data_IF_079550708667
#
_entry.id   IF_079550708667
#
_cell.length_a   1.000
_cell.length_b   1.000
_cell.length_c   1.000
_cell.angle_alpha   90.00
_cell.angle_beta   90.00
_cell.angle_gamma   90.00
#
_symmetry.space_group_name_H-M   'P 1'
#
loop_
_entity.id
_entity.type
_entity.pdbx_description
1 polymer ?
#
# COMPACT_ATOMS: atom_id res chain seq x y z
N UNK A 1 -28.12 -26.12 16.57
CA UNK A 1 -26.93 -25.57 16.91
C UNK A 1 -27.06 -24.60 16.48
N UNK A 2 -27.52 -23.28 16.50
CA UNK A 2 -27.38 -21.76 16.12
C UNK A 2 -26.27 -21.69 16.25
N UNK A 3 -25.30 -21.54 15.09
CA UNK A 3 -24.10 -21.06 15.03
C UNK A 3 -23.86 -19.45 15.82
N UNK A 4 -23.30 -18.87 16.70
CA UNK A 4 -23.79 -17.36 16.88
C UNK A 4 -23.04 -16.74 15.51
N UNK A 5 -22.96 -15.69 15.03
CA UNK A 5 -22.78 -15.20 13.76
C UNK A 5 -21.10 -14.81 14.39
N UNK A 6 -20.44 -14.80 13.49
CA UNK A 6 -18.45 -14.82 13.76
C UNK A 6 -18.68 -13.18 13.49
N UNK A 7 -18.09 -12.89 14.53
CA UNK A 7 -17.66 -11.25 14.88
C UNK A 7 -16.63 -11.20 13.42
N UNK A 8 -17.31 -10.27 12.63
CA UNK A 8 -16.38 -9.24 11.81
C UNK A 8 -15.32 -8.58 12.52
N UNK A 9 -15.29 -7.74 13.68
CA UNK A 9 -14.60 -7.17 14.40
C UNK A 9 -13.67 -7.97 15.70
N UNK A 10 -13.31 -8.93 15.18
CA UNK A 10 -12.08 -9.94 15.43
C UNK A 10 -10.94 -8.89 15.88
N UNK A 11 -10.10 -9.57 16.95
CA UNK A 11 -8.65 -8.74 17.01
C UNK A 11 -7.79 -9.42 15.96
N UNK A 12 -7.50 -9.82 15.09
CA UNK A 12 -6.66 -10.40 13.69
C UNK A 12 -7.32 -9.57 12.76
N UNK A 13 -8.53 -9.26 12.15
CA UNK A 13 -9.06 -8.60 11.21
C UNK A 13 -8.61 -6.91 12.35
N UNK A 14 -8.79 -6.85 12.94
CA UNK A 14 -8.21 -5.24 13.28
C UNK A 14 -7.35 -5.18 13.15
N UNK A 15 -6.13 -5.75 13.89
CA UNK A 15 -4.89 -5.82 13.72
C UNK A 15 -4.14 -5.76 12.00
N UNK A 16 -4.96 -6.45 11.14
CA UNK A 16 -4.79 -6.73 9.93
C UNK A 16 -4.94 -5.05 9.00
N UNK A 17 -6.21 -4.35 9.44
CA UNK A 17 -6.55 -3.17 8.62
C UNK A 17 -5.66 -2.55 9.63
N UNK A 18 -4.91 -2.26 11.07
CA UNK A 18 -3.74 -1.00 11.19
C UNK A 18 -2.70 -1.38 10.54
N UNK A 19 -1.77 -2.55 10.15
CA UNK A 19 -0.91 -3.09 9.38
C UNK A 19 -1.50 -2.41 8.37
N UNK A 20 -2.26 -2.67 7.21
CA UNK A 20 -2.67 -2.01 6.14
C UNK A 20 -2.98 -0.72 6.04
N UNK A 21 -3.39 -0.23 6.66
CA UNK A 21 -3.78 1.53 7.12
C UNK A 21 -1.90 2.24 7.54
N UNK A 22 -1.10 1.77 7.82
CA UNK A 22 0.21 2.21 8.20
C UNK A 22 1.07 1.82 7.10
N UNK A 23 1.24 0.72 6.53
CA UNK A 23 1.78 0.62 5.14
C UNK A 23 1.40 1.76 4.08
N UNK A 24 0.17 1.87 4.24
CA UNK A 24 -0.22 3.09 3.10
C UNK A 24 -0.20 4.76 3.59
N UNK A 25 -0.14 4.65 5.06
CA UNK A 25 0.32 5.91 5.34
C UNK A 25 1.78 6.50 5.27
N UNK A 26 2.43 5.23 5.31
CA UNK A 26 4.05 5.15 4.81
C UNK A 26 4.01 5.69 3.19
N UNK A 27 3.47 4.95 2.82
CA UNK A 27 3.44 5.13 0.98
C UNK A 27 3.08 6.12 0.35
N UNK A 28 1.87 6.79 0.87
CA UNK A 28 1.43 7.89 0.40
C UNK A 28 2.25 9.20 0.80
N UNK A 29 2.73 9.33 2.18
CA UNK A 29 3.73 9.80 3.10
C UNK A 29 5.34 10.23 2.27
N UNK A 30 5.56 9.13 1.84
CA UNK A 30 7.18 9.70 0.79
C UNK A 30 6.38 9.45 -0.62
N UNK A 31 5.36 9.21 -1.28
CA UNK A 31 5.06 9.61 -2.55
C UNK A 31 4.86 11.57 -2.64
N UNK A 32 4.50 12.02 -1.93
CA UNK A 32 3.99 13.50 -1.83
C UNK A 32 5.60 13.66 -1.11
N UNK A 33 6.49 13.60 -0.19
CA UNK A 33 7.29 14.30 0.27
C UNK A 33 8.99 14.26 -0.78
N UNK A 34 8.84 12.73 -0.99
CA UNK A 34 9.92 12.54 -1.86
C UNK A 34 10.07 13.42 -3.08
N UNK A 35 9.22 14.41 -4.05
CA UNK A 35 9.72 15.00 -5.01
C UNK A 35 10.48 16.28 -4.42
N UNK A 36 9.41 16.91 -3.18
CA UNK A 36 10.19 17.92 -2.58
C UNK A 36 11.45 17.79 -1.79
N UNK A 37 11.79 16.65 -1.51
CA UNK A 37 13.28 16.37 -0.97
C UNK A 37 14.28 16.56 -1.83
N UNK A 38 13.62 15.70 -3.35
CA UNK A 38 14.99 15.39 -4.09
C UNK A 38 15.35 16.67 -4.50
N UNK A 39 14.28 18.01 -4.69
CA UNK A 39 14.32 18.88 -5.47
C UNK A 39 15.13 20.21 -4.37
N UNK A 40 14.89 19.64 -3.14
CA UNK A 40 15.24 21.15 -2.13
C UNK A 40 16.55 20.64 -1.47
N UNK A 41 16.81 19.05 -1.08
CA UNK A 41 17.87 18.98 -0.34
C UNK A 41 18.86 17.95 -1.42
N UNK A 42 18.59 17.66 -2.91
CA UNK A 42 19.41 16.83 -3.22
C UNK A 42 19.72 17.60 -4.69
N UNK A 43 19.18 18.56 -4.27
CA UNK A 43 19.56 19.71 -5.74
C UNK A 43 18.70 18.72 -7.37
N UNK A 44 18.11 18.16 -6.61
CA UNK A 44 17.76 17.19 -8.41
C UNK A 44 16.59 18.01 -8.79
N UNK A 45 16.58 17.80 -10.18
CA UNK A 45 15.03 18.13 -11.11
C UNK A 45 13.53 17.60 -10.62
N UNK A 46 12.75 17.86 -11.48
CA UNK A 46 11.38 17.60 -11.13
C UNK A 46 11.61 16.01 -12.10
N UNK A 47 12.22 16.25 -13.49
CA UNK A 47 12.19 14.72 -13.74
C UNK A 47 13.08 13.41 -13.24
N UNK A 48 13.88 13.75 -12.30
CA UNK A 48 14.52 13.04 -11.30
C UNK A 48 13.64 12.98 -9.92
N UNK A 49 12.81 13.73 -9.66
CA UNK A 49 11.49 13.39 -8.77
C UNK A 49 10.69 12.47 -9.10
N UNK A 50 9.96 12.84 -10.47
CA UNK A 50 9.45 11.72 -11.43
C UNK A 50 9.96 10.03 -11.39
N UNK A 51 11.49 10.43 -11.80
CA UNK A 51 12.31 8.77 -12.01
C UNK A 51 12.08 8.19 -10.37
N UNK A 52 12.32 8.64 -9.84
CA UNK A 52 12.07 8.22 -8.27
C UNK A 52 10.62 7.43 -7.67
N UNK A 53 9.38 8.18 -8.84
CA UNK A 53 8.41 7.64 -8.13
C UNK A 53 8.32 6.88 -9.35
N UNK A 54 8.26 6.83 -10.48
CA UNK A 54 8.35 5.28 -11.26
C UNK A 54 9.22 4.44 -10.93
N UNK A 55 9.98 4.33 -11.19
CA UNK A 55 11.39 3.32 -10.34
C UNK A 55 10.47 2.42 -9.49
N UNK A 56 9.84 2.78 -8.28
CA UNK A 56 9.24 2.16 -7.24
C UNK A 56 7.84 1.57 -7.75
N UNK A 57 7.10 1.94 -8.71
CA UNK A 57 6.01 1.66 -9.54
C UNK A 57 6.77 0.60 -10.11
N UNK A 58 7.56 0.45 -11.41
CA UNK A 58 8.01 -0.15 -11.93
C UNK A 58 8.58 -1.80 -11.88
N UNK A 59 9.05 -1.60 -10.60
CA UNK A 59 9.86 -2.62 -10.05
C UNK A 59 8.69 -3.45 -9.42
N UNK A 60 7.47 -2.35 -8.27
CA UNK A 60 6.65 -3.24 -7.73
C UNK A 60 5.58 -3.83 -9.21
N UNK A 61 5.56 -3.20 -9.67
CA UNK A 61 4.60 -3.93 -11.34
C UNK A 61 5.03 -5.15 -11.52
N UNK A 62 6.53 -4.90 -11.94
CA UNK A 62 7.37 -5.89 -12.83
C UNK A 62 7.67 -7.32 -11.36
N UNK A 63 7.38 -7.14 -10.04
CA UNK A 63 7.72 -8.37 -9.48
C UNK A 63 6.07 -8.67 -8.89
N UNK A 64 4.92 -8.35 -9.53
CA UNK A 64 3.74 -8.32 -8.61
C UNK A 64 3.85 -10.04 -9.54
N UNK A 65 3.55 -10.66 -10.17
CA UNK A 65 3.19 -11.94 -11.08
C UNK A 65 4.08 -12.82 -10.38
N UNK A 66 5.33 -12.61 -9.50
CA UNK A 66 6.03 -13.53 -8.85
C UNK A 66 5.77 -13.69 -7.50
N UNK A 67 5.53 -12.18 -7.45
CA UNK A 67 5.02 -12.24 -5.70
C UNK A 67 4.14 -13.69 -5.50
N UNK A 68 2.97 -13.79 -6.24
CA UNK A 68 2.28 -15.04 -6.14
C UNK A 68 2.78 -16.53 -5.86
N UNK A 69 3.58 -16.68 -6.39
CA UNK A 69 4.37 -17.72 -6.55
C UNK A 69 5.40 -17.75 -5.62
N UNK A 70 6.11 -16.61 -4.60
CA UNK A 70 7.06 -16.40 -3.87
C UNK A 70 6.03 -16.94 -2.47
N UNK A 71 4.78 -16.45 -2.70
CA UNK A 71 4.08 -16.88 -1.34
C UNK A 71 3.45 -18.28 -1.13
N UNK A 72 3.02 -18.98 -2.51
CA UNK A 72 2.56 -20.12 -2.41
C UNK A 72 3.75 -20.61 -1.79
N UNK A 73 5.23 -20.49 -2.49
CA UNK A 73 6.55 -21.73 -1.86
C UNK A 73 6.87 -21.37 -0.42
N UNK A 74 7.08 -19.78 -0.15
CA UNK A 74 7.41 -19.48 1.28
C UNK A 74 6.50 -20.08 2.61
N UNK A 75 4.68 -19.41 1.87
CA UNK A 75 3.43 -19.16 2.61
C UNK A 75 3.58 -17.66 3.02
N UNK A 76 2.01 -17.58 3.17
CA UNK A 76 1.67 -16.66 3.84
C UNK A 76 2.47 -15.43 4.77
N UNK A 77 2.33 -16.33 6.07
CA UNK A 77 2.85 -16.02 7.00
C UNK A 77 4.64 -15.25 6.76
N UNK A 78 5.56 -16.50 6.32
CA UNK A 78 6.80 -15.71 5.98
C UNK A 78 7.16 -14.77 5.12
N UNK A 79 6.14 -14.78 3.97
CA UNK A 79 6.27 -14.02 2.98
C UNK A 79 5.75 -12.64 3.77
N UNK A 80 4.75 -12.50 4.28
CA UNK A 80 4.15 -11.19 5.13
C UNK A 80 5.21 -10.90 6.37
N UNK A 81 5.46 -11.61 7.23
CA UNK A 81 6.78 -10.93 7.76
C UNK A 81 7.85 -10.40 7.37
N UNK A 82 8.37 -11.60 6.40
CA UNK A 82 9.98 -11.07 5.94
C UNK A 82 10.10 -10.21 5.02
N UNK A 83 9.30 -10.08 3.85
CA UNK A 83 9.34 -8.84 3.18
C UNK A 83 8.49 -7.48 4.33
N UNK A 84 7.96 -7.35 4.95
CA UNK A 84 7.23 -6.76 6.57
C UNK A 84 8.56 -6.13 7.05
N UNK A 85 10.27 -6.85 6.97
CA UNK A 85 11.01 -6.80 8.04
C UNK A 85 11.96 -5.82 7.10
N UNK A 86 12.11 -6.24 5.28
CA UNK A 86 12.82 -5.81 4.69
C UNK A 86 12.68 -4.45 4.06
N UNK A 87 10.63 -4.25 4.37
CA UNK A 87 10.53 -2.79 3.47
C UNK A 87 10.84 -2.22 4.54
N UNK A 88 10.77 -2.68 5.81
CA UNK A 88 11.18 -1.40 7.49
C UNK A 88 12.87 -1.53 7.20
N UNK A 89 13.06 -2.22 6.88
CA UNK A 89 14.49 -1.83 6.89
C UNK A 89 15.37 -0.92 5.71
N UNK A 90 14.34 -0.70 4.35
CA UNK A 90 14.25 -0.02 3.64
C UNK A 90 14.09 1.51 3.81
N UNK A 91 12.62 1.20 4.85
CA UNK A 91 12.43 2.88 5.54
C UNK A 91 13.27 3.25 6.38
N UNK A 92 14.03 2.66 6.66
CA UNK A 92 15.19 3.12 7.92
C UNK A 92 16.52 3.43 6.75
N UNK A 93 16.37 2.82 5.71
CA UNK A 93 17.51 2.79 4.56
C UNK A 93 17.68 4.50 4.28
N UNK A 94 16.45 5.20 3.92
CA UNK A 94 15.97 6.71 3.78
C UNK A 94 17.00 7.56 4.46
N UNK A 95 17.16 7.51 5.94
CA UNK A 95 18.08 8.40 6.97
C UNK A 95 19.29 7.98 6.21
N UNK A 96 20.02 6.98 5.77
CA UNK A 96 21.55 7.18 5.38
C UNK A 96 21.39 8.29 3.68
N UNK A 97 20.47 8.12 3.49
CA UNK A 97 20.52 8.83 1.67
C UNK A 97 21.08 10.25 1.68
N UNK A 98 22.15 10.01 0.92
CA UNK A 98 22.63 11.38 0.57
C UNK A 98 23.23 11.70 -0.57
N UNK A 99 22.91 11.13 -1.52
CA UNK A 99 22.22 11.35 -2.76
C UNK A 99 21.68 11.03 -4.27
N UNK A 100 21.27 11.18 -4.99
CA UNK A 100 20.49 10.94 -5.65
C UNK A 100 20.31 9.53 -6.50
N UNK A 101 21.78 8.84 -6.63
CA UNK A 101 21.32 7.60 -7.34
C UNK A 101 21.61 6.53 -5.73
N UNK A 102 21.61 7.02 -4.70
CA UNK A 102 21.69 5.75 -3.53
C UNK A 102 19.84 5.96 -3.29
N UNK A 103 19.26 7.11 -3.60
CA UNK A 103 17.36 7.11 -3.33
C UNK A 103 17.13 6.75 -4.57
N UNK A 104 17.40 6.70 -5.95
CA UNK A 104 16.59 5.91 -6.95
C UNK A 104 16.82 4.26 -6.95
N UNK A 105 17.92 3.64 -6.09
CA UNK A 105 18.39 2.44 -6.03
C UNK A 105 17.52 1.82 -4.54
N UNK A 106 17.63 2.48 -3.46
CA UNK A 106 16.45 2.57 -2.75
C UNK A 106 14.89 2.22 -3.03
N UNK A 107 14.32 3.37 -3.81
CA UNK A 107 13.62 3.50 -4.46
C UNK A 107 12.87 2.18 -5.47
N UNK A 108 14.08 1.26 -6.13
CA UNK A 108 13.72 0.34 -7.10
C UNK A 108 13.56 -0.90 -6.19
N UNK A 109 14.47 -1.03 -5.10
CA UNK A 109 14.57 -2.23 -4.04
C UNK A 109 13.57 -2.54 -3.22
N UNK A 110 13.14 -1.05 -2.47
CA UNK A 110 12.03 -1.15 -1.78
C UNK A 110 10.14 -0.99 -2.51
N UNK A 111 10.20 -0.91 -4.19
CA UNK A 111 9.09 -1.51 -4.25
C UNK A 111 8.93 -2.63 -4.98
N UNK A 112 9.91 -3.64 -4.58
CA UNK A 112 10.24 -5.08 -4.98
C UNK A 112 9.19 -5.48 -3.65
N UNK A 113 9.77 -5.12 -2.34
CA UNK A 113 9.07 -6.08 -1.05
C UNK A 113 7.64 -4.92 -0.64
N UNK A 114 7.37 -4.06 -1.68
CA UNK A 114 5.87 -3.32 -1.51
C UNK A 114 4.99 -4.28 -2.16
N UNK A 115 6.02 -4.45 -3.24
CA UNK A 115 4.91 -5.80 -4.43
C UNK A 115 4.03 -7.34 -3.69
N UNK A 116 5.43 -7.45 -2.70
CA UNK A 116 5.30 -9.17 -2.30
C UNK A 116 4.00 -8.64 -1.18
N UNK A 117 4.26 -7.53 0.07
CA UNK A 117 3.45 -6.86 0.92
C UNK A 117 1.94 -6.66 0.36
N UNK A 118 1.85 -6.33 -0.41
CA UNK A 118 0.16 -6.03 -1.07
C UNK A 118 -0.44 -7.10 -1.45
N UNK A 119 0.72 -7.67 -1.96
CA UNK A 119 -0.01 -9.22 -2.72
C UNK A 119 -0.54 -9.80 -1.79
N UNK A 120 0.48 -9.84 -0.43
CA UNK A 120 0.03 -10.73 0.33
C UNK A 120 -1.28 -10.73 1.43
N UNK A 121 -1.10 -9.42 2.02
CA UNK A 121 -2.17 -8.68 2.74
C UNK A 121 -3.36 -8.71 2.28
N UNK A 122 -3.91 -9.09 1.09
CA UNK A 122 -4.94 -9.65 0.90
C UNK A 122 -5.83 -11.05 1.01
N UNK A 123 -5.38 -12.02 0.71
CA UNK A 123 -5.15 -13.17 1.10
C UNK A 123 -5.11 -13.44 3.21
N UNK A 124 -4.35 -12.69 3.30
CA UNK A 124 -4.17 -12.48 4.86
C UNK A 124 -5.53 -11.93 5.35
N UNK A 125 -5.66 -10.48 4.63
CA UNK A 125 -7.48 -10.04 5.62
C UNK A 125 -8.54 -11.00 5.08
N UNK A 126 -8.11 -11.30 4.26
CA UNK A 126 -9.47 -12.88 3.90
C UNK A 126 -9.67 -13.79 4.63
N UNK A 127 -8.61 -14.19 5.66
CA UNK A 127 -8.91 -15.46 6.51
C UNK A 127 -9.25 -14.72 7.95
N UNK A 128 -9.22 -13.61 8.03
CA UNK A 128 -9.90 -13.00 9.15
C UNK A 128 -11.47 -12.55 9.56
N UNK A 129 -11.98 -12.46 8.18
CA UNK A 129 -13.02 -12.48 7.60
C UNK A 129 -14.25 -13.43 7.51
N UNK A 130 -15.59 -13.70 7.97
CA UNK A 130 -16.38 -14.73 7.97
C UNK A 130 -16.80 -14.70 7.00
N UNK A 131 -17.33 -16.06 6.10
CA UNK A 131 -17.61 -16.05 5.05
C UNK A 131 -18.81 -15.45 4.66
N UNK A 132 -19.44 -15.07 5.67
CA UNK A 132 -21.09 -14.31 5.43
C UNK A 132 -20.90 -12.90 5.10
N UNK A 133 -19.90 -12.62 5.44
CA UNK A 133 -19.08 -10.87 5.38
C UNK A 133 -18.21 -11.04 4.79
N UNK A 134 -17.91 -11.49 3.82
CA UNK A 134 -16.61 -11.47 2.93
C UNK A 134 -16.62 -10.23 2.11
N UNK A 135 -17.94 -9.53 1.57
CA UNK A 135 -17.95 -8.20 0.88
C UNK A 135 -17.42 -6.80 1.99
N UNK A 136 -18.62 -6.95 3.38
CA UNK A 136 -18.49 -5.89 4.11
C UNK A 136 -17.29 -6.02 4.64
N UNK A 137 -16.25 -6.95 4.96
CA UNK A 137 -14.92 -7.18 5.58
C UNK A 137 -13.84 -6.53 4.67
N UNK A 138 -13.86 -6.94 3.24
CA UNK A 138 -12.81 -6.48 2.28
C UNK A 138 -13.04 -5.31 1.90
N UNK A 139 -14.26 -4.40 2.27
CA UNK A 139 -14.82 -3.44 2.17
C UNK A 139 -14.07 -2.42 2.96
N UNK A 140 -13.93 -2.70 4.39
CA UNK A 140 -13.54 -2.36 5.63
C UNK A 140 -11.55 -2.16 5.39
N UNK A 141 -11.13 -3.31 4.82
CA UNK A 141 -10.07 -3.52 4.22
C UNK A 141 -9.11 -2.50 3.22
N UNK A 142 -9.68 -2.36 2.37
CA UNK A 142 -9.98 -1.26 1.18
C UNK A 142 -10.26 0.04 1.45
N UNK A 143 -10.76 0.64 2.50
CA UNK A 143 -11.00 1.62 3.29
C UNK A 143 -9.67 1.71 4.15
N UNK A 144 -8.97 1.21 4.59
CA UNK A 144 -8.03 1.44 5.52
C UNK A 144 -6.88 1.77 4.13
N UNK A 145 -6.88 1.20 2.99
CA UNK A 145 -6.17 1.72 1.95
C UNK A 145 -6.68 2.97 1.94
N UNK A 146 -7.52 3.98 1.56
CA UNK A 146 -8.10 4.90 1.08
C UNK A 146 -7.64 6.01 2.60
N UNK A 147 -8.17 5.81 3.74
CA UNK A 147 -7.33 6.54 4.87
C UNK A 147 -6.09 6.84 4.68
N UNK A 148 -4.98 5.88 4.68
CA UNK A 148 -3.86 6.08 4.02
C UNK A 148 -3.25 6.98 2.66
N UNK A 149 -4.50 7.20 1.85
CA UNK A 149 -4.32 8.08 0.91
C UNK A 149 -4.50 9.61 1.56
N UNK A 150 -5.21 9.65 2.55
CA UNK A 150 -5.44 11.23 3.22
C UNK A 150 -4.72 11.48 4.21
N UNK A 151 -4.37 10.45 5.16
CA UNK A 151 -3.55 10.57 6.53
C UNK A 151 -1.97 10.54 5.90
N UNK A 152 -1.64 10.04 5.09
CA UNK A 152 -0.41 9.94 4.31
C UNK A 152 0.43 11.58 4.05
N UNK A 153 -0.38 12.29 2.72
CA UNK A 153 0.33 13.54 2.69
C UNK A 153 0.14 14.75 4.12
N UNK A 154 -1.05 14.03 4.66
CA UNK A 154 -1.40 15.15 5.21
C UNK A 154 -0.63 14.93 6.60
N UNK A 155 -0.11 13.79 7.35
CA UNK A 155 0.89 13.55 7.95
C UNK A 155 2.73 14.34 7.15
N UNK A 156 2.77 13.78 6.20
CA UNK A 156 4.37 14.60 5.83
C UNK A 156 4.45 15.86 5.41
N UNK A 157 3.12 17.07 5.04
CA UNK A 157 3.10 18.04 4.91
C UNK A 157 3.20 19.01 6.13
N UNK A 158 2.61 18.29 7.44
CA UNK A 158 2.60 18.88 8.62
C UNK A 158 3.73 18.50 9.16
N UNK A 159 4.58 17.77 8.92
CA UNK A 159 5.40 17.10 10.20
C UNK A 159 6.54 18.44 9.43
N UNK A 160 6.59 18.19 7.90
CA UNK A 160 8.01 18.51 7.36
C UNK A 160 7.63 19.95 7.56
N UNK A 161 6.35 21.04 8.20
CA UNK A 161 6.78 22.09 8.77
C UNK A 161 7.58 22.22 9.69
N UNK A 162 7.64 21.82 10.82
CA UNK A 162 8.23 22.36 11.95
C UNK A 162 9.77 20.85 11.69
N UNK A 163 10.32 20.09 10.83
CA UNK A 163 10.83 18.95 11.19
C UNK A 163 11.88 19.01 10.00
N UNK A 164 13.33 18.24 10.23
CA UNK A 164 13.62 18.40 8.95
C UNK A 164 13.39 16.88 7.76
N UNK A 165 13.62 16.87 6.62
CA UNK A 165 13.40 15.54 5.81
C UNK A 165 13.64 14.29 6.59
N UNK A 166 15.44 14.36 7.39
CA UNK A 166 15.88 13.21 8.04
C UNK A 166 14.94 13.15 9.45
N UNK A 167 14.54 13.54 10.14
CA UNK A 167 13.19 13.51 11.06
C UNK A 167 12.17 13.15 10.70
N UNK A 168 11.78 13.83 9.35
CA UNK A 168 10.59 13.23 8.78
C UNK A 168 10.37 11.44 8.36
N UNK A 169 11.48 11.15 7.59
CA UNK A 169 12.00 9.88 7.39
C UNK A 169 11.94 9.20 8.66
N UNK A 170 12.35 9.14 9.48
CA UNK A 170 12.70 8.58 10.87
C UNK A 170 11.32 8.22 11.57
N UNK A 171 10.48 9.38 11.38
CA UNK A 171 8.80 9.38 11.95
C UNK A 171 8.22 8.24 11.07
N UNK A 172 8.66 8.36 9.87
CA UNK A 172 7.82 7.17 8.84
C UNK A 172 8.29 5.88 9.13
N UNK A 173 9.84 5.72 9.19
CA UNK A 173 10.17 4.41 9.97
C UNK A 173 9.26 3.69 10.95
N UNK A 174 9.20 4.61 11.90
CA UNK A 174 8.71 4.21 12.93
C UNK A 174 7.11 3.56 12.76
N UNK A 175 6.79 4.65 11.94
CA UNK A 175 5.18 4.16 11.47
C UNK A 175 4.96 2.93 11.30
N UNK A 176 5.87 2.58 10.08
CA UNK A 176 5.71 1.48 9.48
C UNK A 176 6.27 0.69 9.74
N UNK A 177 7.01 0.53 11.34
CA UNK A 177 7.42 -0.26 11.48
C UNK A 177 6.26 -0.98 12.89
N UNK A 178 5.59 -0.08 13.37
CA UNK A 178 4.18 0.17 14.29
C UNK A 178 3.45 -1.12 13.32
N UNK A 179 2.98 -0.70 12.03
CA UNK A 179 2.35 -1.93 11.36
C UNK A 179 3.03 -3.14 11.30
N UNK A 180 4.47 -3.14 11.17
CA UNK A 180 5.50 -4.61 11.08
C UNK A 180 5.05 -5.27 12.72
N UNK A 181 4.94 -4.49 13.71
CA UNK A 181 4.53 -5.13 15.08
C UNK A 181 2.81 -5.73 14.88
N UNK A 182 2.12 -5.13 14.23
CA UNK A 182 1.04 -5.56 14.81
C UNK A 182 0.56 -6.84 13.05
N UNK A 183 1.42 -6.65 12.39
CA UNK A 183 1.93 -7.92 11.58
C UNK A 183 2.23 -9.39 12.51
N UNK A 184 3.05 -8.97 12.89
CA UNK A 184 3.92 -10.14 14.23
C UNK A 184 2.75 -10.68 14.88
N UNK A 185 1.74 -9.60 15.49
CA UNK A 185 0.73 -10.40 16.42
C UNK A 185 -0.12 -10.74 15.64
N UNK A 186 -0.80 -11.17 14.69
CA UNK A 186 -1.44 -11.64 13.70
C UNK A 186 -1.37 -13.40 13.88
N UNK A 187 -2.30 -13.97 13.74
CA UNK A 187 -2.43 -15.57 13.80
C UNK A 187 -2.42 -15.99 12.06
N UNK A 188 -1.63 -15.42 11.66
CA UNK A 188 -1.35 -16.25 10.29
C UNK A 188 -1.62 -17.77 9.85
N UNK A 189 -2.53 -18.37 9.95
CA UNK A 189 -2.68 -19.57 9.39
C UNK A 189 -2.11 -20.21 8.06
N UNK A 190 -0.73 -21.05 8.03
CA UNK A 190 -0.36 -21.93 6.69
C UNK A 190 -0.96 -23.33 6.55
N UNK A 191 -0.93 -23.43 5.45
CA UNK A 191 -1.40 -24.42 4.86
C UNK A 191 -0.07 -25.31 5.08
N UNK A 192 -0.16 -26.50 5.27
CA UNK A 192 1.02 -27.48 5.05
C UNK A 192 1.45 -27.54 3.91
N UNK A 193 2.81 -27.87 3.67
CA UNK A 193 3.87 -27.45 2.78
C UNK A 193 3.07 -28.96 1.76
N UNK A 194 2.83 -29.93 2.38
CA UNK A 194 2.25 -31.02 1.21
C UNK A 194 1.35 -30.25 0.06
N UNK A 195 0.62 -29.37 0.30
CA UNK A 195 -0.43 -28.69 -0.08
C UNK A 195 -0.29 -28.29 -0.78
N UNK A 196 1.06 -26.98 -0.59
CA UNK A 196 2.25 -26.43 -1.13
C UNK A 196 2.43 -26.62 -2.74
N UNK A 197 2.76 -27.86 -2.60
CA UNK A 197 3.81 -28.77 -4.02
C UNK A 197 2.46 -29.06 -4.54
N UNK A 198 1.73 -28.61 -4.72
CA UNK A 198 0.52 -29.19 -5.97
C UNK A 198 0.29 -29.16 -7.33
N UNK A 199 1.73 -28.32 -7.84
CA UNK A 199 1.63 -28.27 -9.68
C UNK A 199 2.95 -28.52 -9.70
N UNK A 200 3.63 -29.31 -9.88
CA UNK A 200 5.38 -29.53 -10.19
C UNK A 200 5.60 -29.26 -11.84
N UNK A 201 4.53 -27.73 -12.02
CA UNK A 201 4.85 -26.65 -13.56
C UNK A 201 6.52 -26.36 -13.44
N UNK A 202 7.37 -27.26 -13.78
CA UNK A 202 8.72 -26.20 -14.29
C UNK A 202 8.43 -25.42 -14.77
N UNK A 203 7.65 -24.85 -15.85
CA UNK A 203 7.86 -24.20 -17.08
C UNK A 203 6.16 -22.88 -16.46
N UNK A 204 6.88 -21.43 -16.47
CA UNK A 204 6.00 -20.49 -16.46
C UNK A 204 4.88 -20.63 -17.87
N UNK A 205 3.40 -20.81 -17.39
CA UNK A 205 2.83 -20.55 -18.26
C UNK A 205 2.22 -18.81 -18.71
N UNK A 206 1.79 -18.54 -19.97
CA UNK A 206 1.08 -17.03 -20.03
C UNK A 206 0.18 -17.25 -19.25
N UNK A 207 -0.67 -18.68 -19.24
CA UNK A 207 -1.98 -18.91 -18.21
C UNK A 207 -1.51 -18.53 -16.99
N UNK A 208 -0.41 -19.27 -16.24
CA UNK A 208 0.00 -19.08 -14.80
C UNK A 208 0.18 -17.52 -14.40
N UNK A 209 -0.01 -16.49 -15.15
CA UNK A 209 0.08 -15.19 -14.88
C UNK A 209 -1.27 -14.49 -15.32
N UNK A 210 -1.79 -15.15 -16.46
CA UNK A 210 -2.81 -13.96 -16.80
C UNK A 210 -4.27 -15.01 -16.18
N UNK A 211 -5.15 -14.91 -15.55
CA UNK A 211 -6.34 -15.45 -15.21
C UNK A 211 -7.38 -14.87 -16.38
N UNK A 212 -7.49 -15.33 -17.46
CA UNK A 212 -8.31 -14.61 -18.11
C UNK A 212 -10.13 -14.45 -17.81
N UNK A 213 -10.45 -14.83 -17.23
CA UNK A 213 -12.02 -14.85 -15.99
C UNK A 213 -11.97 -13.45 -15.35
N UNK A 214 -10.75 -12.99 -15.01
CA UNK A 214 -10.77 -11.91 -14.26
C UNK A 214 -10.34 -10.67 -15.15
N UNK A 215 -10.31 -10.86 -16.35
CA UNK A 215 -9.50 -9.63 -17.41
C UNK A 215 -10.93 -8.43 -17.41
N UNK A 216 -12.31 -8.81 -17.64
CA UNK A 216 -13.52 -7.85 -17.53
C UNK A 216 -13.20 -7.12 -15.87
N UNK A 217 -13.32 -7.87 -15.17
CA UNK A 217 -13.16 -6.97 -13.53
C UNK A 217 -12.03 -6.10 -13.51
N UNK A 218 -11.19 -6.76 -14.15
CA UNK A 218 -10.08 -5.93 -14.53
C UNK A 218 -9.99 -4.70 -14.91
N UNK A 219 -10.55 -4.61 -16.07
CA UNK A 219 -10.57 -4.13 -17.35
C UNK A 219 -12.01 -2.46 -16.39
N UNK A 220 -13.04 -2.92 -15.93
CA UNK A 220 -13.47 -1.63 -15.29
C UNK A 220 -13.04 -1.26 -14.50
N UNK A 221 -12.02 -2.02 -12.75
CA UNK A 221 -11.25 -1.50 -12.30
C UNK A 221 -9.94 -0.47 -13.02
N UNK A 222 -9.46 -1.43 -13.92
CA UNK A 222 -8.74 -0.21 -14.52
C UNK A 222 -9.25 1.51 -14.88
N UNK A 223 -10.11 1.08 -15.87
CA UNK A 223 -10.99 2.32 -16.25
C UNK A 223 -11.46 3.54 -14.87
N UNK A 224 -11.81 2.78 -13.87
CA UNK A 224 -11.95 3.49 -12.87
C UNK A 224 -11.05 3.94 -12.25
N UNK A 225 -10.04 3.43 -11.96
CA UNK A 225 -8.28 3.76 -11.53
C UNK A 225 -8.10 4.97 -12.23
N UNK A 226 -8.38 4.75 -13.76
CA UNK A 226 -7.80 6.16 -14.66
C UNK A 226 -8.46 7.05 -14.49
N UNK A 227 -10.35 7.31 -14.38
CA UNK A 227 -11.21 8.71 -13.98
C UNK A 227 -10.67 8.85 -12.86
N UNK A 228 -10.49 7.94 -11.66
CA UNK A 228 -10.24 8.50 -10.32
C UNK A 228 -8.70 9.48 -10.33
N UNK A 229 -7.50 8.71 -11.18
CA UNK A 229 -6.09 9.29 -10.77
C UNK A 229 -6.31 10.69 -11.64
N UNK A 230 -7.53 11.05 -12.55
CA UNK A 230 -7.13 12.21 -13.47
C UNK A 230 -8.13 13.01 -12.32
N UNK A 231 -8.88 12.76 -11.78
CA UNK A 231 -9.41 13.66 -10.43
C UNK A 231 -8.61 14.10 -9.55
N UNK A 232 -7.70 12.99 -8.95
CA UNK A 232 -7.17 13.28 -7.91
C UNK A 232 -5.53 14.07 -8.29
N UNK A 233 -4.78 13.89 -9.28
CA UNK A 233 -4.15 14.26 -10.30
C UNK A 233 -4.58 15.74 -10.42
N UNK A 234 -5.43 16.26 -10.89
CA UNK A 234 -5.36 17.71 -11.89
C UNK A 234 -6.52 18.65 -10.66
N UNK A 235 -7.04 17.62 -9.71
CA UNK A 235 -8.27 18.99 -8.66
C UNK A 235 -7.05 20.50 -8.20
N UNK A 236 -6.37 20.06 -7.80
CA UNK A 236 -5.31 21.32 -7.17
C UNK A 236 -5.18 21.83 -8.61
N UNK A 237 -4.67 21.96 -9.85
CA UNK A 237 -4.36 22.78 -11.06
C UNK A 237 -5.77 23.49 -11.39
N UNK A 238 -6.77 22.54 -11.48
CA UNK A 238 -8.12 22.82 -12.04
C UNK A 238 -8.32 23.97 -10.72
N UNK A 239 -8.29 23.92 -9.33
CA UNK A 239 -8.64 25.11 -8.27
C UNK A 239 -7.91 26.29 -8.00
N UNK A 240 -6.72 25.79 -8.57
CA UNK A 240 -5.89 27.09 -8.79
C UNK A 240 -6.40 28.22 -9.74
N UNK A 241 -6.37 27.58 -11.33
CA UNK A 241 -7.02 27.72 -12.43
C UNK A 241 -8.11 28.66 -11.98
N UNK A 242 -8.87 28.30 -11.13
CA UNK A 242 -10.16 28.76 -10.66
C UNK A 242 -10.31 29.79 -9.95
N UNK A 243 -9.26 30.35 -8.90
CA UNK A 243 -9.04 30.89 -7.59
C UNK A 243 -9.82 30.24 -6.79
N UNK A 244 -9.57 29.04 -7.03
CA UNK A 244 -10.84 28.11 -5.39
C UNK A 244 -9.44 27.23 -4.55
N UNK A 245 -7.89 27.69 -4.45
CA UNK A 245 -7.05 26.58 -3.83
C UNK A 245 -7.25 26.37 -2.88
N UNK A 246 -8.32 28.00 -1.62
CA UNK A 246 -8.71 27.28 -0.51
C UNK A 246 -9.83 26.34 -0.16
N UNK A 247 -10.51 26.66 -1.19
CA UNK A 247 -11.54 25.37 -1.27
C UNK A 247 -10.77 23.86 -1.23
N UNK A 248 -9.36 22.96 -1.84
CA UNK A 248 -8.94 22.19 -1.92
C UNK A 248 -9.14 21.24 -1.15
N UNK A 249 -9.04 21.64 0.18
CA UNK A 249 -8.84 21.07 1.35
C UNK A 249 -10.28 20.82 2.25
N UNK A 250 -11.16 21.27 1.42
CA UNK A 250 -12.71 21.34 1.83
C UNK A 250 -12.89 19.87 0.98
N UNK A 251 -12.41 19.79 -0.56
CA UNK A 251 -12.66 18.55 -1.49
C UNK A 251 -12.13 17.29 -1.04
N UNK A 252 -10.91 17.41 0.09
CA UNK A 252 -10.54 16.22 0.59
C UNK A 252 -11.18 15.76 1.37
N UNK A 253 -11.34 16.73 2.74
CA UNK A 253 -12.11 16.09 3.65
C UNK A 253 -13.93 15.85 3.52
N UNK A 254 -14.56 16.56 2.69
CA UNK A 254 -15.63 16.09 1.93
C UNK A 254 -15.59 14.37 1.53
N UNK A 255 -14.77 14.30 0.52
CA UNK A 255 -14.46 13.24 0.05
C UNK A 255 -14.15 11.69 0.71
N UNK A 256 -13.03 12.04 1.87
CA UNK A 256 -12.77 10.99 2.84
C UNK A 256 -13.73 10.89 3.76
N UNK A 257 -14.90 11.98 4.09
CA UNK A 257 -16.06 11.89 4.40
C UNK A 257 -17.17 10.79 4.08
N UNK A 258 -17.19 11.17 2.66
CA UNK A 258 -18.11 10.66 1.95
C UNK A 258 -18.01 9.17 1.78
N UNK A 259 -16.51 8.93 1.63
CA UNK A 259 -15.69 7.58 1.67
C UNK A 259 -16.19 6.77 2.93
N UNK A 260 -16.04 7.30 4.05
CA UNK A 260 -16.61 6.72 5.71
C UNK A 260 -17.66 6.26 6.05
N UNK A 261 -18.92 7.10 5.65
CA UNK A 261 -19.97 7.55 5.52
C UNK A 261 -20.84 6.38 4.61
N UNK A 262 -20.58 6.15 3.43
CA UNK A 262 -20.91 4.95 2.54
C UNK A 262 -20.46 3.85 3.06
N UNK A 263 -19.68 3.26 3.11
CA UNK A 263 -19.48 2.07 3.70
C UNK A 263 -19.89 1.27 4.41
N UNK A 264 -21.08 1.41 5.38
CA UNK A 264 -21.86 0.54 5.98
C UNK A 264 -23.53 0.11 5.13
N UNK A 265 -23.39 1.10 4.20
CA UNK A 265 -24.21 0.72 3.21
C UNK A 265 -23.88 0.44 1.70
N UNK A 266 -22.66 -0.25 1.76
CA UNK A 266 -21.77 -1.18 0.64
C UNK A 266 -21.67 -2.37 1.31
#
# INVERSE_FOLDING_TARGET
MSLSPERLWNRSFILCLFNNFFLFVYYFALLTILPIYIMKDLGGSVKEAGLALTLFLASSIAVRPFSGMIIEKLGKKISMRGAGVIFALFAFGYLLIDSLWSLLLVRFLHGIWFSILTTVAVPVANEFIPEQRKGEGMGYFVMSTNLGVVFGPLLALTVIQFTSFKSLFGILAIIISLGLIFCWMLKITELPKSRRIGTGKTKLSLQDILEVKVLAVSCVALLTAFAYSGIMSFITAFSESKQLLAYTSVFFIVFAASMLLVRPWV
#
